data_IF_068239742630
#
_entry.id   IF_068239742630
#
_cell.length_a   1.000
_cell.length_b   1.000
_cell.length_c   1.000
_cell.angle_alpha   90.00
_cell.angle_beta   90.00
_cell.angle_gamma   90.00
#
_symmetry.space_group_name_H-M   'P 1'
#
loop_
_entity.id
_entity.type
_entity.pdbx_description
1 polymer ?
#
# COMPACT_ATOMS: atom_id res chain seq x y z
N UNK A 1 26.07 -11.91 11.59
CA UNK A 1 24.44 -11.33 10.79
C UNK A 1 25.71 -11.59 9.28
N UNK A 2 25.12 -12.40 8.00
CA UNK A 2 25.34 -12.20 6.65
C UNK A 2 25.24 -11.02 5.87
N UNK A 3 26.44 -10.50 5.32
CA UNK A 3 25.82 -9.32 4.46
C UNK A 3 25.28 -9.73 3.02
N UNK A 4 23.45 -9.62 3.19
CA UNK A 4 22.73 -10.08 2.04
C UNK A 4 23.72 -9.03 0.97
N UNK A 5 23.86 -9.90 -0.18
CA UNK A 5 24.18 -9.53 -1.64
C UNK A 5 23.14 -8.79 -2.27
N UNK A 6 23.17 -8.19 -2.81
CA UNK A 6 21.82 -7.89 -3.48
C UNK A 6 22.13 -8.13 -5.02
N UNK A 7 21.31 -7.98 -6.08
CA UNK A 7 21.79 -8.07 -6.98
C UNK A 7 23.17 -8.61 -8.17
N UNK A 8 23.82 -9.86 -8.18
CA UNK A 8 24.78 -9.89 -8.75
C UNK A 8 24.54 -9.46 -10.55
N UNK A 9 26.15 -8.89 -10.87
CA UNK A 9 26.32 -8.04 -11.81
C UNK A 9 25.04 -8.50 -13.36
N UNK A 10 25.36 -9.73 -13.45
CA UNK A 10 24.90 -10.50 -14.69
C UNK A 10 22.99 -10.20 -14.48
N UNK A 11 22.46 -10.53 -13.70
CA UNK A 11 21.89 -10.39 -13.42
C UNK A 11 20.91 -9.08 -13.14
N UNK A 12 21.79 -8.24 -12.84
CA UNK A 12 21.32 -6.54 -12.46
C UNK A 12 21.50 -6.11 -14.22
N UNK A 13 22.79 -6.58 -15.34
CA UNK A 13 22.48 -6.22 -16.72
C UNK A 13 20.85 -7.03 -17.32
N UNK A 14 20.61 -8.26 -17.17
CA UNK A 14 19.10 -8.55 -17.45
C UNK A 14 17.54 -7.75 -17.50
N UNK A 15 17.96 -7.11 -15.98
CA UNK A 15 16.82 -6.38 -15.60
C UNK A 15 17.20 -5.22 -16.03
N UNK A 16 18.05 -4.55 -16.33
CA UNK A 16 18.27 -3.45 -16.70
C UNK A 16 17.74 -3.46 -18.33
N UNK A 17 17.97 -4.43 -18.77
CA UNK A 17 17.63 -4.13 -20.51
C UNK A 17 16.08 -4.51 -20.32
N UNK A 18 15.83 -5.60 -19.53
CA UNK A 18 14.31 -5.70 -19.48
C UNK A 18 13.17 -3.92 -18.80
N UNK A 19 14.08 -3.24 -17.94
CA UNK A 19 13.26 -2.27 -17.39
C UNK A 19 13.48 -1.40 -18.51
N UNK A 20 14.85 -0.90 -19.68
CA UNK A 20 14.81 0.10 -20.56
C UNK A 20 13.68 -0.67 -21.50
N UNK A 21 13.85 -2.01 -21.63
CA UNK A 21 12.26 -2.08 -22.53
C UNK A 21 11.07 -1.87 -22.09
N UNK A 22 10.96 -2.18 -21.33
CA UNK A 22 9.09 -1.64 -20.42
C UNK A 22 9.16 -0.40 -20.25
N UNK A 23 10.22 0.77 -20.34
CA UNK A 23 10.15 2.27 -20.29
C UNK A 23 10.01 2.46 -21.59
N UNK A 24 10.74 1.87 -22.59
CA UNK A 24 10.36 2.29 -24.00
C UNK A 24 8.87 2.14 -24.46
N UNK A 25 8.76 0.87 -24.15
CA UNK A 25 7.37 0.90 -24.34
C UNK A 25 5.80 2.02 -23.90
N UNK A 26 6.35 2.00 -22.27
CA UNK A 26 5.61 2.65 -21.60
C UNK A 26 5.54 4.16 -22.18
N UNK A 27 6.06 4.51 -23.09
CA UNK A 27 6.52 6.18 -23.51
C UNK A 27 6.24 6.30 -25.17
N UNK A 28 5.65 4.94 -25.86
CA UNK A 28 5.30 5.09 -27.18
C UNK A 28 3.99 4.67 -27.43
N UNK A 29 3.62 3.24 -26.33
CA UNK A 29 2.27 3.15 -26.59
C UNK A 29 1.22 3.95 -25.83
N UNK A 30 0.05 4.58 -27.14
CA UNK A 30 -0.77 4.76 -26.10
C UNK A 30 -2.07 4.16 -26.11
N UNK A 31 -2.75 3.98 -25.00
CA UNK A 31 -3.97 3.22 -24.69
C UNK A 31 -5.26 3.90 -25.51
N UNK A 32 -5.66 2.63 -25.69
CA UNK A 32 -7.51 2.90 -26.10
C UNK A 32 -8.15 1.69 -26.03
N UNK A 33 -9.69 1.72 -26.09
CA UNK A 33 -10.31 0.34 -26.37
C UNK A 33 -10.13 -0.75 -27.20
N UNK A 34 -9.79 -0.95 -28.02
CA UNK A 34 -9.15 -1.11 -29.17
C UNK A 34 -7.67 -2.17 -28.71
N UNK A 35 -6.73 -1.48 -28.28
CA UNK A 35 -5.60 -1.92 -27.95
C UNK A 35 -5.42 -2.29 -26.27
N UNK A 36 -6.28 -1.93 -25.08
CA UNK A 36 -5.77 -2.10 -24.66
C UNK A 36 -5.62 -3.47 -23.91
N UNK A 37 -6.23 -4.55 -24.25
CA UNK A 37 -5.97 -5.83 -24.07
C UNK A 37 -4.53 -6.20 -24.40
N UNK A 38 -4.32 -5.79 -25.33
CA UNK A 38 -2.78 -6.21 -26.17
C UNK A 38 -1.43 -5.37 -25.67
N UNK A 39 -1.96 -4.08 -25.30
CA UNK A 39 -0.97 -3.54 -24.38
C UNK A 39 -0.47 -3.68 -22.88
N UNK A 40 -1.59 -4.39 -22.41
CA UNK A 40 -1.98 -4.84 -21.09
C UNK A 40 -1.07 -6.24 -21.31
N UNK A 41 -1.30 -6.90 -21.93
CA UNK A 41 -0.23 -8.63 -22.03
C UNK A 41 1.04 -8.28 -22.71
N UNK A 42 1.40 -7.55 -23.52
CA UNK A 42 2.74 -6.83 -23.49
C UNK A 42 3.27 -6.63 -22.31
N UNK A 43 3.03 -5.69 -21.54
CA UNK A 43 3.15 -4.94 -20.24
C UNK A 43 3.66 -5.97 -19.15
N UNK A 44 2.40 -6.88 -18.63
CA UNK A 44 2.26 -8.17 -17.80
C UNK A 44 3.39 -8.82 -18.14
N UNK A 45 3.77 -9.29 -19.22
CA UNK A 45 4.94 -10.32 -19.98
C UNK A 45 5.82 -9.71 -19.31
N UNK A 46 6.32 -8.04 -19.55
CA UNK A 46 7.66 -7.18 -18.88
C UNK A 46 7.81 -7.80 -17.04
N UNK A 47 6.64 -7.58 -16.79
CA UNK A 47 6.68 -7.64 -15.24
C UNK A 47 6.95 -8.52 -14.79
N UNK A 48 6.33 -9.35 -15.43
CA UNK A 48 5.95 -11.25 -14.70
C UNK A 48 7.88 -11.72 -15.05
N UNK A 49 8.28 -11.15 -15.92
CA UNK A 49 10.03 -11.09 -16.71
C UNK A 49 11.11 -11.16 -15.38
N UNK A 50 9.99 -9.42 -15.10
CA UNK A 50 10.97 -8.93 -13.75
C UNK A 50 10.69 -9.58 -12.58
N UNK A 51 9.62 -9.79 -12.18
CA UNK A 51 9.29 -10.54 -11.33
C UNK A 51 10.29 -12.15 -11.03
N UNK A 52 10.01 -13.08 -11.81
CA UNK A 52 10.64 -13.95 -12.12
C UNK A 52 11.77 -14.05 -11.73
N UNK A 53 12.65 -12.91 -12.38
CA UNK A 53 14.45 -12.92 -12.34
C UNK A 53 14.62 -12.03 -10.64
N UNK A 54 13.71 -11.36 -10.11
CA UNK A 54 14.06 -10.58 -9.14
C UNK A 54 13.86 -11.41 -7.60
N UNK A 55 12.64 -12.53 -7.58
CA UNK A 55 11.79 -13.54 -6.71
C UNK A 55 13.21 -13.76 -5.62
N UNK A 56 14.29 -14.30 -5.38
CA UNK A 56 15.46 -14.54 -4.77
C UNK A 56 15.43 -13.25 -3.89
N UNK A 57 15.22 -12.10 -4.26
CA UNK A 57 15.92 -10.96 -3.31
C UNK A 57 14.82 -9.92 -3.27
N UNK A 58 13.58 -10.25 -3.56
CA UNK A 58 12.23 -9.24 -3.57
C UNK A 58 11.99 -9.71 -1.49
N UNK A 59 11.19 -8.23 -1.22
CA UNK A 59 11.41 -8.83 0.72
C UNK A 59 9.85 -8.75 0.64
N UNK A 60 8.91 -9.08 -0.02
CA UNK A 60 7.51 -9.45 0.40
C UNK A 60 7.99 -11.02 0.79
N UNK A 61 8.52 -11.63 0.10
CA UNK A 61 8.63 -13.26 0.04
C UNK A 61 9.37 -13.60 1.57
N UNK A 62 9.99 -12.75 2.03
CA UNK A 62 10.75 -12.57 3.38
C UNK A 62 9.97 -12.62 4.20
N UNK A 63 8.26 -12.03 3.99
CA UNK A 63 7.16 -11.90 5.01
C UNK A 63 6.14 -12.42 5.00
N UNK A 64 5.98 -13.61 3.67
CA UNK A 64 5.01 -14.76 3.67
C UNK A 64 5.30 -15.56 4.40
N UNK A 65 7.06 -15.44 5.39
CA UNK A 65 7.50 -16.15 6.50
C UNK A 65 6.51 -15.79 7.57
N UNK A 66 5.78 -14.86 7.67
CA UNK A 66 5.53 -13.77 9.31
C UNK A 66 3.40 -14.15 9.07
N UNK A 67 3.24 -14.71 8.10
CA UNK A 67 1.59 -14.85 7.40
C UNK A 67 0.99 -15.87 8.97
N UNK A 68 1.91 -16.59 9.36
CA UNK A 68 1.68 -17.72 10.86
C UNK A 68 1.78 -16.83 11.70
N UNK A 69 2.08 -15.22 11.84
CA UNK A 69 2.40 -14.37 12.42
C UNK A 69 1.64 -13.17 12.53
N UNK A 70 0.99 -12.86 11.46
CA UNK A 70 -0.17 -11.29 11.37
C UNK A 70 -0.77 -10.77 12.35
N UNK A 71 -1.51 -11.97 12.66
CA UNK A 71 -2.64 -11.66 13.86
C UNK A 71 -1.80 -11.06 15.09
N UNK A 72 -0.63 -11.97 15.45
CA UNK A 72 0.34 -11.90 17.01
C UNK A 72 0.93 -10.20 16.77
N UNK A 73 1.55 -10.27 15.44
CA UNK A 73 1.59 -8.35 14.78
C UNK A 73 0.68 -7.53 15.10
N UNK A 74 -0.63 -7.74 14.84
CA UNK A 74 -1.41 -6.88 15.04
C UNK A 74 -2.01 -6.80 16.16
N UNK A 75 -2.06 -7.78 17.01
CA UNK A 75 -2.33 -7.96 18.31
C UNK A 75 -1.49 -6.91 18.76
N UNK A 76 -0.51 -7.06 18.61
CA UNK A 76 1.06 -6.21 19.37
C UNK A 76 1.12 -4.79 18.51
N UNK A 77 0.64 -4.49 17.62
CA UNK A 77 0.09 -3.42 17.21
C UNK A 77 -0.57 -2.73 17.64
N UNK A 78 -1.75 -3.07 18.55
CA UNK A 78 -2.83 -2.46 18.98
C UNK A 78 -2.73 -2.48 20.24
N UNK A 79 -1.80 -3.20 21.28
CA UNK A 79 -1.36 -3.29 22.14
C UNK A 79 -0.78 -1.77 22.33
N UNK A 80 0.88 -1.84 21.51
CA UNK A 80 1.27 -0.38 21.40
C UNK A 80 0.07 0.76 21.28
N UNK A 81 -0.97 0.59 20.56
CA UNK A 81 -1.78 1.77 20.35
C UNK A 81 -3.18 1.74 21.63
N UNK A 82 -3.06 1.07 22.31
CA UNK A 82 -4.37 0.57 23.39
C UNK A 82 -4.66 2.06 23.51
N UNK A 83 -3.66 2.84 24.08
CA UNK A 83 -3.98 4.22 24.31
C UNK A 83 -5.19 5.09 23.36
N UNK A 84 -4.93 4.58 22.28
CA UNK A 84 -6.04 5.23 21.29
C UNK A 84 -7.87 5.07 21.49
N UNK A 85 -7.74 3.38 21.55
CA UNK A 85 -9.42 3.33 21.99
C UNK A 85 -9.49 2.32 23.80
N UNK A 86 -8.72 2.96 24.30
CA UNK A 86 -9.08 2.52 26.00
C UNK A 86 -9.27 1.33 25.79
N UNK A 87 -8.79 -0.05 25.12
CA UNK A 87 -9.09 -1.47 25.74
C UNK A 87 -10.87 -1.83 24.72
N UNK A 88 -11.12 -0.88 24.21
CA UNK A 88 -12.86 -0.98 23.62
C UNK A 88 -12.81 -1.70 22.03
N UNK A 89 -11.90 -2.19 21.83
CA UNK A 89 -11.38 -2.81 20.40
C UNK A 89 -10.47 -3.55 20.41
N UNK A 90 -10.79 -5.19 19.63
CA UNK A 90 -9.83 -6.07 18.89
C UNK A 90 -9.75 -6.32 17.78
N UNK A 91 -8.38 -6.79 17.73
CA UNK A 91 -8.36 -7.67 16.15
C UNK A 91 -8.99 -8.46 16.12
N UNK A 92 -9.79 -8.67 14.84
CA UNK A 92 -10.25 -10.19 14.65
C UNK A 92 -10.58 -10.37 12.68
N UNK A 93 -10.48 -11.63 12.14
CA UNK A 93 -10.51 -11.95 11.17
C UNK A 93 -12.01 -11.87 10.64
N UNK A 94 -12.38 -11.30 9.88
CA UNK A 94 -13.64 -11.57 9.18
C UNK A 94 -14.09 -12.15 7.82
N UNK A 95 -13.93 -13.65 7.87
CA UNK A 95 -14.07 -14.34 6.33
C UNK A 95 -13.32 -13.82 5.34
N UNK A 96 -14.30 -13.46 4.13
CA UNK A 96 -13.60 -12.97 2.51
C UNK A 96 -13.11 -11.75 2.98
N UNK A 97 -13.38 -10.63 4.10
CA UNK A 97 -13.25 -9.03 4.05
C UNK A 97 -11.55 -9.49 4.96
N UNK A 98 -11.01 -10.24 5.67
CA UNK A 98 -9.48 -10.45 6.11
C UNK A 98 -9.43 -10.24 7.84
N UNK A 99 -8.39 -9.47 8.05
CA UNK A 99 -8.62 -8.97 8.98
C UNK A 99 -9.11 -7.70 8.98
N UNK A 100 -9.58 -6.92 10.55
CA UNK A 100 -10.43 -5.52 11.03
C UNK A 100 -10.46 -5.36 12.40
N UNK A 101 -10.94 -4.76 13.14
CA UNK A 101 -11.23 -4.23 14.29
C UNK A 101 -12.61 -4.59 14.65
N UNK A 102 -12.72 -5.14 15.76
CA UNK A 102 -14.42 -5.55 16.64
C UNK A 102 -14.49 -4.60 17.53
N UNK A 103 -15.02 -3.96 17.92
CA UNK A 103 -15.36 -3.22 19.54
C UNK A 103 -16.04 -4.62 20.23
N UNK A 104 -15.54 -5.00 21.67
CA UNK A 104 -16.06 -6.08 22.40
C UNK A 104 -17.36 -4.91 23.32
N UNK A 105 -17.28 -4.09 23.42
CA UNK A 105 -18.30 -3.13 23.94
C UNK A 105 -19.05 -2.55 23.26
N UNK A 106 -20.67 -1.82 23.68
CA UNK A 106 -21.20 -0.44 22.53
C UNK A 106 -20.52 0.70 22.70
N UNK A 107 -20.17 1.03 21.78
CA UNK A 107 -18.88 2.42 21.53
C UNK A 107 -19.94 3.67 21.34
N UNK A 108 -19.90 4.45 22.64
CA UNK A 108 -20.44 5.63 22.57
C UNK A 108 -19.50 6.63 21.55
N UNK A 109 -20.43 7.39 20.66
CA UNK A 109 -19.95 8.21 19.72
C UNK A 109 -18.62 9.25 20.14
N UNK A 110 -18.64 10.14 21.60
CA UNK A 110 -17.45 10.61 22.22
C UNK A 110 -16.22 9.23 22.75
N UNK A 111 -16.47 8.41 22.39
CA UNK A 111 -14.89 7.62 23.00
C UNK A 111 -14.00 7.11 22.08
N UNK A 112 -13.60 7.95 21.33
CA UNK A 112 -12.79 8.69 20.33
C UNK A 112 -11.37 9.89 21.07
N UNK A 113 -10.96 9.67 22.35
CA UNK A 113 -10.85 10.69 22.74
C UNK A 113 -9.11 11.36 21.96
N UNK A 114 -8.52 10.10 21.71
CA UNK A 114 -7.27 10.41 21.75
C UNK A 114 -6.12 10.37 19.86
N UNK A 115 -5.19 10.96 20.10
CA UNK A 115 -4.45 11.56 18.90
C UNK A 115 -4.15 10.36 17.85
N UNK A 116 -4.16 10.05 16.63
CA UNK A 116 -3.58 9.30 15.73
C UNK A 116 -2.34 9.92 15.54
N UNK A 117 -1.18 9.91 15.09
CA UNK A 117 0.41 10.50 14.80
C UNK A 117 0.19 10.01 13.32
N UNK A 118 -0.21 10.76 12.09
CA UNK A 118 -0.20 10.34 10.63
C UNK A 118 0.94 10.28 10.27
N UNK A 119 1.49 9.21 9.42
CA UNK A 119 2.40 9.13 9.23
C UNK A 119 2.63 9.46 7.34
N UNK A 120 3.05 10.52 7.10
CA UNK A 120 2.96 11.72 5.80
C UNK A 120 4.19 11.05 4.90
N UNK A 121 3.19 11.18 4.06
CA UNK A 121 3.86 10.51 2.73
C UNK A 121 4.20 11.12 1.23
N UNK A 122 5.15 11.16 0.54
CA UNK A 122 5.00 12.07 -0.84
C UNK A 122 4.98 10.08 -1.91
N UNK A 123 4.43 10.35 -2.84
CA UNK A 123 4.59 9.00 -3.73
C UNK A 123 6.07 8.54 -3.60
N UNK A 124 7.10 9.24 -4.08
CA UNK A 124 8.50 9.17 -3.65
C UNK A 124 8.85 8.20 -2.56
N UNK A 125 8.24 8.52 -1.10
CA UNK A 125 8.91 7.57 -0.17
C UNK A 125 8.48 6.62 -0.06
N UNK A 126 7.29 6.21 -0.88
CA UNK A 126 7.20 4.82 -1.31
C UNK A 126 8.55 3.68 -0.91
N UNK A 127 9.40 4.12 -2.03
CA UNK A 127 10.73 3.38 -2.43
C UNK A 127 11.60 3.90 -1.08
N UNK A 128 11.21 4.61 -0.09
CA UNK A 128 12.05 4.85 0.87
C UNK A 128 11.65 4.49 1.92
N UNK A 129 10.44 3.86 2.39
CA UNK A 129 9.78 3.46 3.43
C UNK A 129 10.42 1.90 3.36
N UNK A 130 10.13 1.20 1.77
CA UNK A 130 10.89 -0.07 1.30
C UNK A 130 12.72 0.01 1.10
N UNK A 131 13.21 1.50 1.55
CA UNK A 131 14.81 1.62 1.48
C UNK A 131 14.49 1.74 2.81
N UNK A 132 14.04 2.18 4.14
CA UNK A 132 14.13 1.77 5.78
C UNK A 132 13.85 0.17 5.78
N UNK A 133 12.34 -0.18 5.38
CA UNK A 133 13.03 -1.71 5.75
C UNK A 133 14.04 -2.65 5.34
N UNK A 134 14.57 -2.47 3.89
CA UNK A 134 16.04 -3.44 3.50
C UNK A 134 17.34 -2.31 3.99
N UNK A 135 17.24 -1.39 4.16
CA UNK A 135 18.71 -0.94 4.46
C UNK A 135 19.41 -0.39 5.69
N UNK A 136 18.38 0.11 6.62
CA UNK A 136 19.03 0.88 7.40
C UNK A 136 19.02 0.06 9.30
N UNK A 137 18.21 -0.69 9.21
CA UNK A 137 17.62 -1.15 10.69
C UNK A 137 17.49 0.01 11.64
N UNK A 138 17.06 1.68 10.88
CA UNK A 138 16.95 2.10 11.73
C UNK A 138 15.63 2.89 11.95
N UNK A 139 14.55 2.56 10.92
CA UNK A 139 13.27 2.45 11.31
C UNK A 139 13.01 2.60 12.64
N UNK A 140 11.63 3.58 12.86
CA UNK A 140 11.35 3.15 14.21
C UNK A 140 10.23 2.39 14.68
N UNK A 141 10.36 1.53 15.65
CA UNK A 141 10.11 0.21 15.91
C UNK A 141 8.43 -0.21 15.65
N UNK A 142 7.26 1.14 15.81
CA UNK A 142 6.11 1.29 15.46
C UNK A 142 6.32 1.51 13.95
N UNK A 143 6.77 1.88 13.34
CA UNK A 143 6.80 1.77 11.29
C UNK A 143 7.33 0.47 10.83
N UNK A 144 8.09 -0.55 11.47
CA UNK A 144 8.39 -1.44 11.38
C UNK A 144 7.48 -2.83 11.30
N UNK A 145 6.52 -2.77 12.70
CA UNK A 145 5.30 -3.10 13.02
C UNK A 145 4.49 -3.04 12.21
N UNK A 146 3.78 -2.16 12.13
CA UNK A 146 3.04 -1.70 11.30
C UNK A 146 2.99 -2.61 9.65
N UNK A 147 4.06 -1.89 9.23
CA UNK A 147 4.74 -2.34 7.72
C UNK A 147 4.76 -3.65 7.56
N UNK A 148 4.53 -4.61 8.95
CA UNK A 148 4.85 -6.11 9.36
C UNK A 148 3.33 -6.25 9.26
N UNK A 149 2.22 -6.15 9.71
CA UNK A 149 0.84 -5.97 10.00
C UNK A 149 0.23 -5.77 8.67
N UNK A 150 0.37 -5.13 7.63
CA UNK A 150 -0.26 -4.92 6.58
C UNK A 150 -0.37 -6.19 5.44
N UNK A 151 -1.53 -6.37 4.35
CA UNK A 151 -1.32 -6.88 3.67
C UNK A 151 -0.44 -7.67 3.00
N UNK A 152 0.02 -8.93 2.58
CA UNK A 152 1.07 -9.46 1.72
C UNK A 152 0.54 -9.41 0.36
N UNK A 153 -0.72 -9.66 -0.70
CA UNK A 153 -1.15 -9.07 -1.41
C UNK A 153 -2.60 -8.64 -1.47
N UNK A 154 -2.72 -8.09 -2.58
CA UNK A 154 -3.98 -7.29 -2.74
C UNK A 154 -4.60 -7.18 -3.70
N UNK A 155 -6.00 -6.88 -3.76
CA UNK A 155 -7.16 -7.17 -5.16
C UNK A 155 -7.19 -6.19 -5.58
N UNK A 156 -6.44 -5.07 -6.00
CA UNK A 156 -6.04 -4.15 -6.84
C UNK A 156 -5.71 -4.77 -8.50
N UNK A 157 -5.71 -4.17 -9.94
CA UNK A 157 -6.10 -4.43 -10.61
C UNK A 157 -4.34 -4.62 -11.15
N UNK A 158 -3.41 -4.18 -10.22
CA UNK A 158 -1.84 -4.70 -10.59
C UNK A 158 -1.83 -6.16 -10.08
N UNK A 159 -2.89 -6.82 -10.07
CA UNK A 159 -2.76 -8.30 -9.39
C UNK A 159 -3.41 -9.25 -10.60
N UNK A 160 -4.38 -8.24 -11.15
CA UNK A 160 -4.73 -8.94 -12.23
C UNK A 160 -4.29 -9.63 -13.39
N UNK A 161 -4.63 -10.95 -14.00
CA UNK A 161 -3.92 -11.63 -15.22
C UNK A 161 -4.25 -10.80 -16.73
N UNK A 162 -3.85 -11.17 -17.69
CA UNK A 162 -4.66 -10.92 -19.22
C UNK A 162 -6.05 -11.44 -19.45
N UNK A 163 -6.14 -12.73 -18.43
CA UNK A 163 -7.51 -13.02 -18.75
C UNK A 163 -8.36 -12.41 -17.78
N UNK A 164 -7.65 -11.89 -16.97
CA UNK A 164 -9.51 -11.25 -16.46
C UNK A 164 -9.17 -9.62 -16.66
N UNK A 165 -8.37 -8.70 -17.26
CA UNK A 165 -8.38 -7.97 -18.00
C UNK A 165 -9.38 -8.09 -19.13
N UNK A 166 -9.36 -9.08 -20.21
CA UNK A 166 -10.36 -9.44 -21.22
C UNK A 166 -11.49 -9.37 -20.61
N UNK A 167 -11.85 -9.85 -19.36
CA UNK A 167 -13.13 -9.94 -18.94
C UNK A 167 -13.81 -8.17 -18.81
N UNK A 168 -12.93 -7.18 -18.86
CA UNK A 168 -12.92 -6.04 -18.57
C UNK A 168 -13.71 -5.38 -20.16
N UNK A 169 -13.53 -6.15 -21.31
CA UNK A 169 -13.64 -5.43 -22.86
C UNK A 169 -15.04 -5.12 -22.63
N UNK A 170 -15.63 -3.66 -23.45
CA UNK A 170 -16.64 -3.16 -23.57
C UNK A 170 -17.03 -2.24 -22.29
N UNK A 171 -15.94 -2.46 -21.28
CA UNK A 171 -16.29 -1.53 -20.12
C UNK A 171 -15.65 -0.72 -20.20
N UNK A 172 -15.91 1.21 -19.64
CA UNK A 172 -14.85 2.07 -19.86
C UNK A 172 -14.54 2.00 -18.62
N UNK A 173 -14.00 0.83 -17.78
CA UNK A 173 -12.88 1.06 -16.77
C UNK A 173 -11.64 0.32 -17.44
N UNK A 174 -11.43 0.01 -18.41
CA UNK A 174 -10.59 -1.00 -18.75
C UNK A 174 -9.31 -0.01 -19.99
N UNK A 175 -10.01 0.94 -20.40
CA UNK A 175 -8.58 2.01 -20.48
C UNK A 175 -8.01 2.70 -19.36
N UNK A 176 -8.82 2.72 -18.15
CA UNK A 176 -8.23 3.07 -17.27
C UNK A 176 -7.37 2.66 -16.36
N UNK A 177 -7.40 0.84 -16.45
CA UNK A 177 -7.14 0.01 -15.95
C UNK A 177 -5.67 0.10 -16.19
N UNK A 178 -5.66 -0.56 -17.51
CA UNK A 178 -4.55 0.04 -18.19
C UNK A 178 -3.75 0.70 -18.29
N UNK A 179 -4.41 1.87 -18.53
CA UNK A 179 -3.50 3.38 -18.64
C UNK A 179 -2.83 3.32 -16.83
N UNK A 180 -3.60 2.98 -15.79
CA UNK A 180 -3.03 3.25 -14.64
C UNK A 180 -1.70 2.09 -14.21
N UNK A 181 -2.31 1.17 -15.42
CA UNK A 181 -0.98 -0.13 -15.02
C UNK A 181 0.17 0.48 -15.89
N UNK A 182 0.01 0.74 -16.83
CA UNK A 182 1.17 1.78 -17.46
C UNK A 182 1.87 2.61 -16.88
N UNK A 183 1.18 3.25 -16.39
CA UNK A 183 1.66 4.77 -16.06
C UNK A 183 2.46 4.07 -14.46
N UNK A 184 2.16 3.26 -13.67
CA UNK A 184 3.02 2.25 -12.63
C UNK A 184 4.23 1.66 -13.18
N UNK A 185 4.23 0.72 -14.16
CA UNK A 185 5.22 0.35 -15.02
C UNK A 185 6.54 1.16 -15.09
N UNK A 186 6.24 2.31 -16.11
CA UNK A 186 6.92 3.59 -16.35
C UNK A 186 7.40 4.36 -15.23
N UNK A 187 7.04 4.25 -13.81
CA UNK A 187 7.76 4.87 -12.49
C UNK A 187 8.23 3.84 -12.19
N UNK A 188 8.16 2.47 -11.96
CA UNK A 188 9.17 1.41 -11.47
C UNK A 188 10.35 1.55 -12.76
N UNK A 189 10.26 1.74 -13.92
CA UNK A 189 11.21 1.54 -14.76
C UNK A 189 12.44 2.88 -14.79
N UNK A 190 11.38 4.29 -14.61
CA UNK A 190 12.00 5.19 -14.21
C UNK A 190 12.76 5.27 -13.18
N UNK A 191 12.42 4.67 -11.59
CA UNK A 191 13.16 4.60 -10.64
C UNK A 191 14.46 3.63 -10.83
N UNK A 192 14.09 2.27 -11.07
CA UNK A 192 14.92 1.74 -11.51
C UNK A 192 16.22 2.13 -12.44
N UNK A 193 16.21 2.57 -13.30
CA UNK A 193 17.30 3.45 -14.30
C UNK A 193 17.86 4.83 -13.35
N UNK A 194 17.01 5.03 -12.98
CA UNK A 194 17.50 6.75 -12.14
C UNK A 194 18.18 6.26 -11.24
N UNK A 195 17.67 5.07 -9.98
CA UNK A 195 18.70 4.57 -8.96
C UNK A 195 20.03 4.11 -9.65
N UNK A 196 20.07 3.59 -10.53
CA UNK A 196 21.32 2.37 -11.13
C UNK A 196 22.09 3.61 -11.94
N UNK A 197 21.55 4.81 -12.33
CA UNK A 197 22.38 5.98 -13.06
C UNK A 197 23.45 6.93 -11.56
N UNK A 198 22.35 6.75 -10.63
CA UNK A 198 22.95 7.46 -9.55
C UNK A 198 23.64 6.59 -8.42
N UNK A 199 23.70 5.56 -8.93
CA UNK A 199 24.55 4.63 -8.12
C UNK A 199 23.99 4.14 -6.88
N UNK A 200 22.98 4.57 -6.39
CA UNK A 200 22.28 4.19 -4.77
C UNK A 200 22.07 2.72 -4.77
N UNK A 201 22.37 2.38 -3.44
CA UNK A 201 22.40 1.16 -3.25
C UNK A 201 21.14 0.25 -3.10
N UNK A 202 20.09 1.04 -3.11
CA UNK A 202 18.58 0.56 -3.29
C UNK A 202 18.25 -0.29 -4.72
N UNK A 203 19.04 0.48 -5.73
CA UNK A 203 18.57 -0.06 -6.47
C UNK A 203 18.99 -1.88 -7.05
N UNK A 204 19.67 -2.26 -6.24
CA UNK A 204 20.45 -3.28 -6.50
C UNK A 204 19.45 -4.58 -5.22
N UNK A 205 18.61 -3.93 -5.13
CA UNK A 205 17.42 -4.90 -4.27
C UNK A 205 15.72 -4.12 -5.01
N UNK A 206 15.80 -3.37 -5.32
CA UNK A 206 14.50 -2.58 -6.16
C UNK A 206 13.56 -3.35 -7.29
N UNK A 207 13.10 -4.21 -6.37
CA UNK A 207 12.13 -5.58 -7.09
C UNK A 207 11.07 -4.89 -7.87
N UNK A 208 10.39 -4.85 -8.63
CA UNK A 208 9.00 -4.84 -9.30
C UNK A 208 8.04 -5.07 -8.17
N UNK A 209 8.08 -6.42 -7.83
CA UNK A 209 7.23 -6.98 -7.02
C UNK A 209 6.69 -5.96 -5.70
N UNK A 210 7.82 -6.00 -5.11
CA UNK A 210 8.13 -4.93 -3.79
C UNK A 210 7.20 -3.69 -4.08
N UNK A 211 7.91 -3.16 -5.34
CA UNK A 211 7.48 -1.63 -6.02
C UNK A 211 5.60 -2.12 -6.10
N UNK A 212 5.14 -2.97 -6.83
CA UNK A 212 3.30 -3.44 -6.91
C UNK A 212 3.00 -3.33 -5.78
N UNK A 213 3.45 -4.20 -4.53
CA UNK A 213 2.75 -3.85 -3.48
C UNK A 213 2.54 -2.52 -2.49
N UNK A 214 3.60 -1.71 -2.88
CA UNK A 214 3.83 -0.68 -1.91
C UNK A 214 2.70 0.34 -2.58
N UNK A 215 2.69 0.64 -4.02
CA UNK A 215 1.73 1.15 -4.98
C UNK A 215 0.31 0.72 -4.34
N UNK A 216 0.06 -0.73 -3.71
CA UNK A 216 -1.34 -1.45 -3.89
C UNK A 216 -1.74 -0.74 -2.47
N UNK A 217 -0.48 -1.11 -1.55
CA UNK A 217 -0.77 -0.54 -0.01
C UNK A 217 -1.23 1.18 -0.23
N UNK A 218 -0.51 1.99 -0.70
CA UNK A 218 -0.98 3.27 -1.25
C UNK A 218 -2.34 3.79 -1.67
N UNK A 219 -3.00 3.12 -2.25
CA UNK A 219 -3.81 2.82 -3.24
C UNK A 219 -4.97 2.43 -2.73
N UNK A 220 -5.17 1.75 -1.63
CA UNK A 220 -6.26 0.97 -1.10
C UNK A 220 -6.49 1.51 0.58
N UNK A 221 -5.22 2.73 1.14
CA UNK A 221 -5.14 3.02 2.28
C UNK A 221 -4.87 4.16 2.61
N UNK A 222 -4.69 5.63 1.81
CA UNK A 222 -4.38 6.15 2.04
C UNK A 222 -5.54 7.22 2.20
N UNK A 223 -5.06 7.74 3.16
CA UNK A 223 -5.85 9.14 3.63
C UNK A 223 -5.56 10.64 3.42
N UNK A 224 -6.41 11.27 3.11
CA UNK A 224 -6.15 13.09 3.17
C UNK A 224 -6.09 13.53 4.28
N UNK A 225 -4.93 13.76 5.06
CA UNK A 225 -4.85 14.83 6.18
C UNK A 225 -5.07 16.06 6.08
N UNK A 226 -5.99 17.03 6.57
CA UNK A 226 -5.99 18.79 6.58
C UNK A 226 -4.25 19.18 7.24
N UNK A 227 -3.67 20.00 6.57
CA UNK A 227 -2.66 20.41 7.49
C UNK A 227 -3.04 22.27 7.77
N UNK A 228 -2.65 22.53 9.37
CA UNK A 228 -2.99 23.82 9.63
C UNK A 228 -3.60 24.88 8.45
N UNK A 229 -4.37 25.75 9.39
CA UNK A 229 -4.66 26.84 8.41
C UNK A 229 -3.84 27.28 7.20
N UNK A 230 -4.34 27.20 5.93
CA UNK A 230 -3.63 27.48 4.55
C UNK A 230 -2.96 26.81 4.17
N UNK A 231 -2.23 25.74 4.57
CA UNK A 231 -1.28 24.51 4.09
C UNK A 231 -2.03 23.45 3.54
N UNK A 232 -1.41 23.34 2.20
CA UNK A 232 -1.79 22.02 1.53
C UNK A 232 -2.35 20.80 2.11
N UNK A 233 -3.30 19.99 1.96
CA UNK A 233 -3.57 18.50 2.59
C UNK A 233 -2.72 17.66 2.26
N UNK A 234 -1.96 16.38 3.52
CA UNK A 234 -1.17 15.73 2.88
C UNK A 234 -1.76 14.37 2.95
N UNK A 235 -1.11 13.46 2.22
CA UNK A 235 -1.75 12.18 1.82
C UNK A 235 -0.92 11.34 3.12
N UNK A 236 -1.48 10.44 3.81
CA UNK A 236 -0.88 9.83 4.81
C UNK A 236 -1.10 8.59 5.09
N UNK A 237 -0.43 7.81 5.17
CA UNK A 237 -1.13 6.41 6.54
C UNK A 237 -1.35 6.55 7.99
N UNK A 238 -2.22 5.65 8.19
CA UNK A 238 -2.53 6.09 9.40
C UNK A 238 -3.03 4.73 10.41
N UNK A 239 -1.52 3.95 10.84
CA UNK A 239 -1.51 3.05 11.31
C UNK A 239 -2.74 2.23 12.50
N UNK A 240 -3.22 1.16 12.75
CA UNK A 240 -4.76 0.45 13.07
C UNK A 240 -5.56 1.11 12.18
N UNK A 241 -5.97 2.70 11.79
CA UNK A 241 -6.66 3.05 11.16
C UNK A 241 -7.20 2.45 9.83
N UNK A 242 -6.51 2.12 9.40
CA UNK A 242 -6.52 1.98 7.75
C UNK A 242 -6.92 0.46 7.95
N UNK A 243 -7.24 -0.25 9.12
CA UNK A 243 -7.11 -1.61 8.98
C UNK A 243 -9.09 -1.77 9.55
N UNK A 244 -9.53 -0.42 9.05
CA UNK A 244 -10.93 -0.36 9.40
C UNK A 244 -11.98 -0.97 8.02
N UNK A 245 -12.33 -1.90 8.38
CA UNK A 245 -12.85 -2.77 7.17
C UNK A 245 -14.35 -1.71 6.30
N UNK A 246 -14.84 -2.37 5.54
CA UNK A 246 -15.92 -2.03 4.25
C UNK A 246 -17.13 -1.89 4.39
N UNK A 247 -18.37 -1.40 4.28
CA UNK A 247 -19.98 -1.53 4.15
C UNK A 247 -20.72 -0.52 2.75
N UNK A 248 -21.23 -1.57 1.92
CA UNK A 248 -22.37 -0.80 0.91
C UNK A 248 -23.46 -0.18 1.14
N UNK A 249 -23.52 0.56 2.68
CA UNK A 249 -24.82 0.94 2.97
C UNK A 249 -24.90 2.23 3.71
N UNK A 250 -25.36 3.37 2.82
CA UNK A 250 -24.80 4.57 3.20
C UNK A 250 -23.54 4.86 3.60
N UNK A 251 -23.12 6.06 3.12
CA UNK A 251 -21.96 7.57 3.92
C UNK A 251 -22.25 7.75 4.90
N UNK A 252 -21.66 7.06 5.85
CA UNK A 252 -21.65 7.94 7.39
C UNK A 252 -21.34 9.30 6.88
N UNK A 253 -21.16 10.22 6.77
CA UNK A 253 -20.80 11.49 6.37
C UNK A 253 -20.01 11.96 7.27
N UNK A 254 -18.75 12.50 6.23
CA UNK A 254 -17.51 13.41 7.08
C UNK A 254 -17.46 12.96 8.59
N UNK A 255 -16.11 12.05 8.49
CA UNK A 255 -15.10 11.94 9.45
C UNK A 255 -14.41 13.49 9.23
N UNK A 256 -14.88 14.32 9.92
CA UNK A 256 -14.07 15.45 10.34
C UNK A 256 -12.89 14.91 11.87
N UNK A 257 -11.71 14.81 10.85
CA UNK A 257 -10.62 14.50 11.20
C UNK A 257 -10.18 16.59 11.39
N UNK A 258 -10.71 17.22 12.76
CA UNK A 258 -10.42 18.34 13.35
C UNK A 258 -9.06 18.33 14.20
N UNK A 259 -7.93 18.89 13.45
CA UNK A 259 -6.94 19.46 14.42
C UNK A 259 -7.36 20.60 15.05
N UNK A 260 -7.55 20.01 16.32
CA UNK A 260 -7.58 21.33 17.43
C UNK A 260 -6.88 22.24 17.42
N UNK A 261 -6.64 23.26 16.76
CA UNK A 261 -5.71 23.75 16.90
C UNK A 261 -5.16 24.30 18.64
N UNK A 262 -3.97 24.66 19.09
CA UNK A 262 -2.82 24.28 18.91
C UNK A 262 -1.96 23.06 18.49
N UNK A 263 -2.91 22.02 18.96
CA UNK A 263 -2.70 20.73 18.37
C UNK A 263 -2.18 20.34 17.26
N UNK A 264 -1.02 19.45 16.87
CA UNK A 264 -0.88 18.99 15.26
C UNK A 264 -1.27 17.78 14.90
N UNK A 265 -2.32 17.65 16.14
CA UNK A 265 -2.23 16.28 16.28
C UNK A 265 -3.77 15.56 15.70
N UNK A 266 -4.35 14.93 15.04
CA UNK A 266 -5.37 14.44 14.22
C UNK A 266 -6.18 13.66 15.41
N UNK A 267 -7.46 14.28 15.72
CA UNK A 267 -8.45 13.91 16.39
C UNK A 267 -10.06 13.43 15.60
N UNK A 268 -10.75 12.43 16.28
CA UNK A 268 -12.04 12.04 15.53
C UNK A 268 -12.76 12.51 16.42
N UNK A 269 -14.13 13.41 16.15
CA UNK A 269 -15.26 13.98 17.28
C UNK A 269 -16.44 13.24 16.93
N UNK A 270 -16.85 12.40 16.64
CA UNK A 270 -17.86 11.10 16.03
C UNK A 270 -17.23 9.91 15.17
N UNK A 271 -18.03 9.01 15.56
CA UNK A 271 -18.93 8.27 14.81
C UNK A 271 -19.83 7.29 15.40
N UNK A 272 -20.73 7.63 14.95
CA UNK A 272 -21.99 7.12 14.93
C UNK A 272 -22.56 5.70 15.01
N UNK A 273 -22.42 5.07 16.22
CA UNK A 273 -22.72 3.36 15.99
C UNK A 273 -24.10 2.95 16.47
N UNK A 274 -24.85 2.45 15.70
CA UNK A 274 -25.55 1.87 15.80
C UNK A 274 -25.85 -0.19 16.60
N UNK A 275 -26.31 -0.14 17.66
CA UNK A 275 -26.03 -0.99 18.49
C UNK A 275 -26.20 -2.23 18.11
N UNK A 276 -24.95 -3.45 17.75
CA UNK A 276 -24.19 -4.50 17.03
C UNK A 276 -24.18 -4.41 15.82
N UNK A 277 -23.23 -3.64 15.33
CA UNK A 277 -22.52 -4.09 13.88
C UNK A 277 -20.50 -4.08 13.84
N UNK A 278 -20.68 -4.82 13.42
CA UNK A 278 -18.73 -5.06 12.46
C UNK A 278 -18.46 -3.62 11.80
N UNK A 279 -17.39 -2.49 11.72
CA UNK A 279 -17.24 -1.94 10.97
C UNK A 279 -16.71 -2.01 9.72
N UNK A 280 -17.63 -1.42 8.86
CA UNK A 280 -17.50 -1.21 6.79
C UNK A 280 -18.12 0.05 6.84
N UNK A 281 -17.63 1.01 5.84
CA UNK A 281 -17.99 2.24 5.46
C UNK A 281 -18.14 2.44 4.07
N UNK A 282 -18.85 2.72 3.10
CA UNK A 282 -18.86 2.46 1.94
C UNK A 282 -18.45 4.00 0.52
N UNK A 283 -18.72 3.94 -0.28
CA UNK A 283 -18.85 5.34 -1.25
C UNK A 283 -19.87 5.41 -1.75
#
# INVERSE_FOLDING_TARGET
MSKQSGFPKYLLNKISVISGQLMKTCLELNVTPSNACEIFEELYNYTEKLIHLQKKYCSLRKLESVEADRESVLKHLCTIQNDVFEHQVVIKKFGLHGFGLSAEVSLEPSSFHRTLLPLEWKMLLLASVYCLKCWTGRGRVGTIIYASALPNTYLTFLYMTPGDIKQLKGSPVLTMAVSNYQSICRQYAYFFNRFEALRLSIFRRFCFEDFRWAVSTVMSRNNLIPTGAGLRPKMCLIPIWDMINHKSHHVSQFISIALGIPDPLCRIISIKWSSRQVLRFDM
#
